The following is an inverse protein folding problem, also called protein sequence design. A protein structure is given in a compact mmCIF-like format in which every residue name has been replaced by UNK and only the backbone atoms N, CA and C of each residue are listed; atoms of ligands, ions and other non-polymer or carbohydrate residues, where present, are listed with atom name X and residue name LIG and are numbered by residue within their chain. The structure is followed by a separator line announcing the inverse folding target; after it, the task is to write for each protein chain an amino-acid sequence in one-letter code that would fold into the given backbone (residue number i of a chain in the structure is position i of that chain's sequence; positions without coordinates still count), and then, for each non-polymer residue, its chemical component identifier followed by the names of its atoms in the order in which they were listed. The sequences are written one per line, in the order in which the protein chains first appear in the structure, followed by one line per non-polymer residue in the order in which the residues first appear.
data_IF_836074535734
#
_entry.id   IF_836074535734
#
_cell.length_a   1.000
_cell.length_b   1.000
_cell.length_c   1.000
_cell.angle_alpha   90.00
_cell.angle_beta   90.00
_cell.angle_gamma   90.00
#
_symmetry.space_group_name_H-M   'P 1'
#
loop_
_entity.id
_entity.type
_entity.pdbx_description
1 polymer ?
#
# COMPACT_ATOMS: atom_id res chain seq x y z
N UNK A 1 4.76 9.07 -3.80
CA UNK A 1 3.38 9.62 -2.91
C UNK A 1 3.90 10.82 -3.33
N UNK A 2 3.11 12.09 -3.02
CA UNK A 2 3.41 13.10 -2.97
C UNK A 2 3.04 13.96 -1.75
N UNK A 3 2.60 12.93 -1.07
CA UNK A 3 2.06 13.70 0.55
C UNK A 3 2.15 13.27 1.78
N UNK A 4 2.30 12.95 2.96
CA UNK A 4 2.12 12.18 3.89
C UNK A 4 0.96 11.25 4.27
N UNK A 5 -0.50 12.10 3.72
CA UNK A 5 -1.85 11.87 3.86
C UNK A 5 -1.67 10.38 2.98
N UNK A 6 -1.23 10.41 2.21
CA UNK A 6 -1.40 9.11 0.93
C UNK A 6 -0.47 8.24 1.41
N UNK A 7 0.75 8.27 2.08
CA UNK A 7 1.59 7.18 2.98
C UNK A 7 0.72 6.77 3.76
N UNK A 8 -0.11 7.21 4.16
CA UNK A 8 -0.97 6.53 5.70
C UNK A 8 -1.95 6.05 4.93
N UNK A 9 -2.31 5.98 3.86
CA UNK A 9 -3.22 5.84 3.32
C UNK A 9 -2.80 3.92 3.20
N UNK A 10 -1.88 4.40 1.98
CA UNK A 10 -1.19 2.74 1.63
C UNK A 10 -0.56 2.66 2.86
N UNK A 11 -0.33 2.77 4.01
CA UNK A 11 0.02 2.19 5.42
C UNK A 11 -1.08 1.06 5.87
N UNK A 12 -1.88 1.88 5.68
CA UNK A 12 -3.38 1.33 6.30
C UNK A 12 -3.59 0.20 5.32
N UNK A 13 -4.03 0.67 3.94
CA UNK A 13 -4.51 -0.27 3.41
C UNK A 13 -3.26 -2.22 3.61
N UNK A 14 -2.28 -2.12 3.98
CA UNK A 14 -1.09 -2.77 3.72
C UNK A 14 -1.00 -3.64 5.44
N UNK A 15 -1.20 -2.58 6.17
CA UNK A 15 -1.15 -3.47 7.82
C UNK A 15 -2.57 -4.19 7.90
N UNK A 16 -3.61 -4.00 7.12
CA UNK A 16 -4.56 -4.61 6.95
C UNK A 16 -4.67 -6.22 6.31
N UNK A 17 -3.30 -6.42 5.64
CA UNK A 17 -2.91 -7.75 5.04
C UNK A 17 -2.91 -8.80 6.54
N UNK A 18 -3.25 -9.86 6.16
CA UNK A 18 -2.70 -10.97 6.81
C UNK A 18 -1.03 -11.38 6.21
N UNK A 19 -0.43 -11.38 7.55
CA UNK A 19 1.23 -12.14 7.38
C UNK A 19 1.82 -10.70 7.38
N UNK A 20 1.02 -9.27 7.67
CA UNK A 20 1.59 -8.31 8.06
C UNK A 20 1.87 -7.91 9.55
N UNK A 21 2.91 -7.84 10.45
CA UNK A 21 2.73 -7.79 12.14
C UNK A 21 2.53 -6.36 12.22
N UNK A 22 1.48 -5.72 12.51
CA UNK A 22 0.90 -4.59 12.69
C UNK A 22 1.49 -3.93 14.27
N UNK A 23 2.34 -4.80 14.79
CA UNK A 23 3.03 -4.14 15.94
C UNK A 23 4.48 -3.84 15.07
N UNK A 24 5.55 -4.50 13.97
CA UNK A 24 6.63 -3.92 13.50
C UNK A 24 6.49 -2.22 12.49
N UNK A 25 6.42 -1.93 13.54
CA UNK A 25 6.73 -0.25 12.28
C UNK A 25 7.86 -0.02 11.95
N UNK A 26 9.10 -0.76 12.11
CA UNK A 26 10.16 -0.96 10.97
C UNK A 26 9.72 -1.90 9.97
N UNK A 27 8.51 -2.44 10.23
CA UNK A 27 8.33 -3.76 8.81
C UNK A 27 7.78 -3.06 7.45
N UNK A 28 7.32 -1.58 7.80
CA UNK A 28 7.20 -0.68 6.44
C UNK A 28 7.64 0.65 6.15
N UNK A 29 8.30 0.87 5.09
CA UNK A 29 9.16 2.07 4.74
C UNK A 29 9.14 2.27 3.62
N UNK A 30 8.57 3.67 3.84
CA UNK A 30 8.27 4.33 2.56
C UNK A 30 9.32 5.33 1.60
N UNK A 31 9.93 5.17 0.78
CA UNK A 31 11.07 5.79 0.15
C UNK A 31 10.91 6.25 -1.42
N UNK A 32 10.75 7.05 -1.55
CA UNK A 32 10.80 8.28 -3.50
C UNK A 32 9.62 7.41 -3.99
N UNK A 33 8.97 7.09 -3.43
CA UNK A 33 7.35 6.24 -4.38
C UNK A 33 7.53 4.64 -4.38
N UNK A 34 9.01 3.91 -3.40
CA UNK A 34 8.78 2.82 -3.43
C UNK A 34 8.38 2.27 -2.03
N UNK A 35 7.94 0.98 -1.72
CA UNK A 35 7.45 0.51 -0.35
C UNK A 35 8.15 -0.56 -0.42
N UNK A 36 9.08 -0.81 0.79
CA UNK A 36 9.92 -1.98 1.66
C UNK A 36 8.76 -2.39 2.30
N UNK A 37 8.54 -3.40 2.06
CA UNK A 37 7.79 -4.28 3.16
C UNK A 37 8.46 -5.60 3.57
N UNK A 38 8.18 -5.76 5.20
CA UNK A 38 8.67 -7.16 5.99
C UNK A 38 7.21 -7.85 6.00
N UNK A 39 7.12 -8.87 5.23
CA UNK A 39 6.21 -10.23 5.68
C UNK A 39 6.16 -11.00 5.26
N UNK A 40 4.95 -12.27 6.15
CA UNK A 40 5.14 -13.44 5.90
C UNK A 40 4.60 -14.12 4.72
N UNK A 41 5.52 -14.65 3.85
CA UNK A 41 5.66 -15.20 3.19
C UNK A 41 4.77 -16.41 2.74
N UNK A 42 4.40 -17.14 3.82
CA UNK A 42 4.16 -18.04 4.19
C UNK A 42 3.06 -18.30 4.42
N UNK A 43 2.16 -16.39 4.88
CA UNK A 43 0.83 -15.93 4.57
C UNK A 43 0.08 -15.36 3.37
N UNK A 44 1.14 -14.74 3.30
CA UNK A 44 1.21 -13.68 1.89
C UNK A 44 1.81 -13.37 0.57
N UNK A 45 1.26 -13.08 -0.35
CA UNK A 45 2.23 -13.24 -1.58
C UNK A 45 2.74 -11.70 -1.94
N UNK A 46 3.08 -11.50 -2.89
CA UNK A 46 4.17 -10.25 -3.01
C UNK A 46 2.83 -9.90 -3.76
N UNK A 47 2.13 -10.41 -4.96
CA UNK A 47 0.52 -9.69 -5.75
C UNK A 47 -0.03 -9.30 -4.61
N UNK A 48 -0.51 -9.95 -3.70
CA UNK A 48 -1.39 -9.51 -2.71
C UNK A 48 -1.45 -8.11 -2.34
N UNK A 49 -0.61 -7.69 -2.24
CA UNK A 49 -0.06 -6.76 -1.34
C UNK A 49 0.20 -5.20 -2.81
N UNK A 50 0.49 -5.67 -3.83
CA UNK A 50 0.05 -5.04 -5.16
C UNK A 50 -1.20 -4.59 -5.29
N UNK A 51 -2.20 -5.50 -5.01
CA UNK A 51 -3.74 -5.56 -5.11
C UNK A 51 -4.19 -4.62 -3.86
N UNK A 52 -3.50 -4.56 -2.43
CA UNK A 52 -4.02 -3.95 -1.80
C UNK A 52 -3.83 -2.19 -2.12
N UNK A 53 -2.57 -1.97 -2.71
CA UNK A 53 -2.26 -1.39 -2.68
C UNK A 53 -2.99 -0.13 -4.21
N UNK A 54 -3.46 -1.30 -5.42
CA UNK A 54 -4.11 -0.29 -6.02
C UNK A 54 -5.79 -0.68 -5.72
N UNK A 55 -6.55 -0.82 -4.53
CA UNK A 55 -7.67 -0.53 -4.20
C UNK A 55 -7.40 0.08 -3.30
N UNK A 56 -6.67 0.57 -3.04
CA UNK A 56 -6.13 2.18 -1.98
C UNK A 56 -6.20 3.01 -3.08
N UNK A 57 -6.05 2.93 -4.31
CA UNK A 57 -6.63 4.01 -5.17
C UNK A 57 -4.92 4.67 -5.73
N UNK A 58 -4.26 3.64 -5.52
CA UNK A 58 -2.53 4.02 -5.89
C UNK A 58 -1.90 2.41 -7.18
N UNK A 59 -1.17 2.59 -8.51
CA UNK A 59 -0.80 1.84 -8.94
C UNK A 59 0.61 1.51 -8.37
N UNK A 60 0.57 0.06 -8.22
CA UNK A 60 2.15 -0.51 -7.54
C UNK A 60 2.56 -1.35 -8.64
N UNK A 61 3.38 -1.51 -8.87
CA UNK A 61 4.71 -2.20 -10.02
C UNK A 61 3.77 -2.47 -10.77
N UNK A 62 3.27 -3.45 -11.35
CA UNK A 62 2.95 -3.79 -12.78
C UNK A 62 0.91 -3.88 -12.48
N UNK A 63 0.40 -3.32 -10.78
CA UNK A 63 -1.11 -3.09 -11.20
C UNK A 63 -1.58 -1.74 -11.19
N UNK A 64 -2.60 -2.06 -11.91
CA UNK A 64 -2.73 -0.29 -11.83
C UNK A 64 -3.77 0.21 -10.82
N UNK A 65 -3.91 1.50 -10.36
CA UNK A 65 -4.75 1.47 -9.64
C UNK A 65 -6.61 0.74 -9.87
N UNK A 66 -6.90 1.08 -8.95
CA UNK A 66 -8.49 1.13 -9.28
C UNK A 66 -8.91 2.10 -9.63
N UNK A 67 -9.73 2.03 -10.86
CA UNK A 67 -10.60 3.47 -11.01
C UNK A 67 -11.25 4.11 -9.95
N UNK A 68 -12.44 3.54 -9.65
CA UNK A 68 -13.34 3.83 -8.70
C UNK A 68 -12.76 4.40 -6.88
N UNK A 69 -11.33 3.20 -6.83
CA UNK A 69 -10.80 3.72 -5.39
C UNK A 69 -9.83 5.09 -5.63
N UNK A 70 -9.02 5.02 -6.89
CA UNK A 70 -8.74 6.55 -7.30
C UNK A 70 -9.80 7.64 -7.60
N UNK A 71 -10.73 7.96 -7.59
CA UNK A 71 -11.67 8.42 -7.86
C UNK A 71 -12.72 9.39 -6.78
N UNK A 72 -12.08 8.49 -5.49
CA UNK A 72 -12.33 8.72 -4.19
C UNK A 72 -11.41 9.27 -2.99
N UNK A 73 -10.22 9.36 -3.90
CA UNK A 73 -8.75 9.72 -3.24
C UNK A 73 -9.18 11.47 -3.25
N UNK A 74 -8.87 12.12 -2.05
CA UNK A 74 -8.57 13.19 -2.14
C UNK A 74 -7.86 14.28 -3.02
N UNK A 75 -7.91 14.94 -3.08
CA UNK A 75 -6.92 15.96 -4.66
C UNK A 75 -5.86 16.06 -4.10
N UNK A 76 -5.38 15.94 -2.91
CA UNK A 76 -3.98 15.79 -2.27
C UNK A 76 -3.16 14.75 -2.64
N UNK A 77 -3.82 13.30 -2.95
CA UNK A 77 -3.15 12.14 -3.36
C UNK A 77 -3.99 11.61 -4.89
N UNK A 78 -4.66 12.39 -5.97
CA UNK A 78 -4.76 12.18 -7.10
C UNK A 78 -3.71 12.61 -7.78
#
# INVERSE_FOLDING_TARGET
MKNEDCVKRVDAAIRGLPGIRKDDTNGIVFLDRKVIIKYDSLSIAHKNMEHAIADAGFAANSIPANKDARDKLPPECK
#
